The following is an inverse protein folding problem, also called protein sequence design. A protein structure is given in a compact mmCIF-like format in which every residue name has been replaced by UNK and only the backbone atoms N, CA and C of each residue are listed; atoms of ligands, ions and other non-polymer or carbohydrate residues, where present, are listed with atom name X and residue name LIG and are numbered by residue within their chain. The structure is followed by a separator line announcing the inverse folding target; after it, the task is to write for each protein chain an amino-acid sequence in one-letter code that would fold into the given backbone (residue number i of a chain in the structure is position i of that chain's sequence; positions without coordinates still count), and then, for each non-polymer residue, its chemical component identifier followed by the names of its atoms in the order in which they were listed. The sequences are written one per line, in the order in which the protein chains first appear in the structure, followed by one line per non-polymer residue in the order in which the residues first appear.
data_IF_549989819753
#
_entry.id   IF_549989819753
#
_cell.length_a   1.000
_cell.length_b   1.000
_cell.length_c   1.000
_cell.angle_alpha   90.00
_cell.angle_beta   90.00
_cell.angle_gamma   90.00
#
_symmetry.space_group_name_H-M   'P 1'
#
loop_
_entity.id
_entity.type
_entity.pdbx_description
1 polymer ?
#
# COMPACT_ATOMS: atom_id res chain seq x y z
N UNK A 1 18.08 -2.42 -16.43
CA UNK A 1 16.99 -2.86 -14.97
C UNK A 1 16.72 -1.55 -14.23
N UNK A 2 15.49 -0.85 -14.41
CA UNK A 2 15.22 0.00 -13.70
C UNK A 2 15.49 0.66 -12.20
N UNK A 3 15.88 1.19 -11.46
CA UNK A 3 16.52 1.80 -10.07
C UNK A 3 14.71 1.25 -9.30
N UNK A 4 14.80 0.17 -8.15
CA UNK A 4 13.43 0.92 -7.59
C UNK A 4 13.47 2.24 -7.20
N UNK A 5 13.99 3.42 -6.90
CA UNK A 5 13.76 4.74 -6.60
C UNK A 5 12.72 5.35 -7.65
N UNK A 6 13.34 4.44 -8.91
CA UNK A 6 12.82 5.14 -10.14
C UNK A 6 11.87 4.67 -11.00
N UNK A 7 11.17 3.17 -10.34
CA UNK A 7 9.97 2.72 -10.44
C UNK A 7 8.58 3.86 -9.99
N UNK A 8 7.26 3.54 -11.09
CA UNK A 8 6.74 4.24 -10.70
C UNK A 8 5.82 3.99 -9.72
N UNK A 9 5.70 2.46 -9.10
CA UNK A 9 5.01 2.09 -8.50
C UNK A 9 5.89 2.52 -6.89
N UNK A 10 6.81 2.65 -6.81
CA UNK A 10 7.38 2.96 -5.38
C UNK A 10 7.12 4.88 -5.47
N UNK A 11 7.93 5.46 -6.47
CA UNK A 11 7.12 6.74 -6.29
C UNK A 11 5.51 7.00 -6.25
N UNK A 12 4.42 6.01 -6.14
CA UNK A 12 3.53 6.56 -5.44
C UNK A 12 3.31 5.94 -4.50
N UNK A 13 4.10 4.60 -3.61
CA UNK A 13 4.28 4.80 -2.63
C UNK A 13 4.56 5.58 -1.77
N UNK A 14 5.55 6.80 -2.04
CA UNK A 14 6.09 7.69 -1.19
C UNK A 14 5.70 8.67 -1.39
N UNK A 15 4.55 8.94 -2.26
CA UNK A 15 3.92 9.71 -1.66
C UNK A 15 2.57 9.55 -0.66
N UNK A 16 2.24 8.48 -0.52
CA UNK A 16 1.34 7.99 0.59
C UNK A 16 1.91 8.53 1.89
N UNK A 17 0.52 9.51 2.31
CA UNK A 17 0.55 10.14 3.58
C UNK A 17 0.23 9.05 4.57
N UNK A 18 -0.08 8.41 4.79
CA UNK A 18 -1.04 7.34 5.58
C UNK A 18 -0.80 5.85 4.97
N UNK A 19 -1.22 4.95 5.66
CA UNK A 19 -1.07 4.18 5.47
C UNK A 19 -2.59 3.22 5.20
N UNK A 20 -3.56 4.58 5.74
CA UNK A 20 -4.80 4.19 5.68
C UNK A 20 -5.44 3.69 4.12
N UNK A 21 -5.88 2.58 4.30
CA UNK A 21 -6.27 2.14 2.59
C UNK A 21 -5.54 1.47 1.59
N UNK A 22 -4.48 1.26 1.95
CA UNK A 22 -3.07 0.60 1.94
C UNK A 22 -3.08 -0.83 2.32
N UNK A 23 -3.41 -2.09 1.72
CA UNK A 23 -3.34 -3.85 2.55
C UNK A 23 -1.78 -3.69 2.65
N UNK A 24 -1.39 -3.62 3.70
CA UNK A 24 0.09 -3.50 4.13
C UNK A 24 0.41 -5.41 4.12
N UNK A 25 1.35 -5.92 3.60
CA UNK A 25 1.19 -7.11 4.05
C UNK A 25 2.38 -7.83 5.55
N UNK A 26 2.09 -8.79 6.39
CA UNK A 26 2.90 -9.06 7.52
C UNK A 26 3.91 -9.12 7.03
N UNK A 27 5.22 -8.78 7.56
CA UNK A 27 6.33 -9.27 7.54
C UNK A 27 7.10 -10.65 7.35
N UNK A 28 7.57 -10.89 6.26
CA UNK A 28 8.28 -12.25 6.44
C UNK A 28 8.91 -12.59 7.61
N UNK A 29 8.41 -13.87 7.72
CA UNK A 29 9.56 -14.93 8.70
C UNK A 29 11.19 -14.15 8.67
N UNK A 30 11.63 -14.36 9.59
CA UNK A 30 12.65 -13.72 10.15
C UNK A 30 13.76 -15.10 9.18
N UNK A 31 15.29 -14.61 8.46
CA UNK A 31 15.96 -15.33 7.49
C UNK A 31 16.55 -16.65 8.54
N UNK A 32 17.17 -17.03 7.83
CA UNK A 32 18.69 -18.08 8.66
C UNK A 32 19.20 -17.48 9.65
N UNK A 33 19.27 -16.15 9.59
CA UNK A 33 20.34 -15.66 10.77
C UNK A 33 19.47 -14.67 11.89
N UNK A 34 17.60 -15.14 11.42
CA UNK A 34 17.22 -14.93 12.43
C UNK A 34 16.20 -13.10 12.13
N UNK A 35 16.71 -12.65 11.16
CA UNK A 35 16.62 -11.11 10.77
C UNK A 35 15.70 -10.83 9.99
N UNK A 36 14.07 -10.50 10.19
CA UNK A 36 13.04 -10.17 9.34
C UNK A 36 13.65 -8.77 8.39
N UNK A 37 13.51 -9.26 6.99
CA UNK A 37 13.93 -8.49 6.03
C UNK A 37 13.05 -7.09 5.74
N UNK A 38 13.16 -6.22 5.81
CA UNK A 38 12.55 -4.98 5.12
C UNK A 38 12.90 -5.01 3.63
N UNK A 39 11.98 -4.71 2.81
CA UNK A 39 12.14 -3.81 1.53
C UNK A 39 13.06 -2.80 1.27
N UNK A 40 13.52 -2.88 0.20
CA UNK A 40 14.41 -1.83 -0.12
C UNK A 40 13.21 -0.13 -0.64
N UNK A 41 13.59 0.95 0.34
CA UNK A 41 13.24 1.89 0.55
C UNK A 41 11.96 2.13 1.48
N UNK A 42 11.66 0.98 2.15
CA UNK A 42 10.26 0.67 2.75
C UNK A 42 10.07 1.82 4.01
N UNK A 43 8.99 2.17 4.02
CA UNK A 43 9.24 3.55 4.91
C UNK A 43 7.11 3.05 6.29
N UNK A 44 6.47 2.27 5.32
CA UNK A 44 5.46 2.19 6.65
C UNK A 44 6.05 1.23 7.74
N UNK A 45 5.74 1.29 8.92
CA UNK A 45 5.47 0.14 9.54
C UNK A 45 4.40 -1.28 9.39
N UNK A 46 5.21 -2.59 9.87
CA UNK A 46 4.28 -3.49 8.90
C UNK A 46 4.02 -4.72 10.30
N UNK A 47 4.50 -4.11 11.09
CA UNK A 47 4.44 -5.18 12.54
C UNK A 47 2.83 -4.71 12.96
N UNK A 48 2.22 -6.46 13.48
CA UNK A 48 1.12 -6.33 14.51
C UNK A 48 1.02 -5.61 15.49
N UNK A 49 -0.64 -5.22 15.33
CA UNK A 49 -1.21 -4.23 16.04
C UNK A 49 -0.37 -3.06 16.46
N UNK A 50 0.25 -2.53 15.54
CA UNK A 50 1.07 -1.43 15.33
C UNK A 50 -0.15 -0.18 14.83
N UNK A 51 -0.26 0.82 15.05
CA UNK A 51 -1.10 2.20 14.23
C UNK A 51 0.26 2.71 13.03
N UNK A 52 -0.23 2.44 11.73
CA UNK A 52 0.31 2.34 10.45
C UNK A 52 0.29 3.86 10.12
N UNK A 53 -0.22 4.60 10.90
CA UNK A 53 -0.90 5.70 10.19
C UNK A 53 0.24 6.81 9.48
N UNK A 54 1.52 6.75 9.95
CA UNK A 54 2.58 7.65 9.37
C UNK A 54 3.89 6.97 8.91
N UNK A 55 4.21 7.11 7.62
CA UNK A 55 5.57 6.58 7.06
C UNK A 55 6.41 7.65 7.02
N UNK A 56 7.39 6.45 7.84
CA UNK A 56 9.00 7.17 8.11
C UNK A 56 9.57 7.62 7.15
N UNK A 57 10.68 8.92 7.23
CA UNK A 57 11.19 9.61 6.14
C UNK A 57 11.92 8.33 5.15
N UNK A 58 12.52 7.65 5.74
CA UNK A 58 13.63 6.66 5.53
C UNK A 58 13.54 5.07 6.04
N UNK A 59 13.98 4.12 5.47
CA UNK A 59 14.20 2.69 5.85
C UNK A 59 15.05 2.95 6.94
N UNK A 60 16.21 3.22 7.19
CA UNK A 60 16.74 3.88 8.25
C UNK A 60 16.09 4.34 9.47
N UNK A 61 14.96 5.48 9.59
CA UNK A 61 14.14 5.83 10.28
C UNK A 61 13.43 4.62 10.48
N UNK A 62 12.73 3.85 9.96
CA UNK A 62 12.06 2.71 9.56
C UNK A 62 12.19 2.17 11.41
N UNK A 63 13.60 1.68 10.39
CA UNK A 63 14.86 0.91 11.81
C UNK A 63 14.77 0.99 12.93
N UNK A 64 14.93 2.33 13.03
CA UNK A 64 15.24 3.13 14.15
C UNK A 64 13.68 2.23 15.41
N UNK A 65 12.70 3.14 14.30
CA UNK A 65 11.58 2.95 14.91
C UNK A 65 11.22 1.41 15.56
N UNK A 66 11.77 0.66 14.84
CA UNK A 66 11.24 -1.02 14.81
C UNK A 66 12.24 -1.03 16.11
N UNK A 67 13.62 -0.53 16.34
CA UNK A 67 14.45 -1.02 17.40
C UNK A 67 13.82 -0.15 18.64
N UNK A 68 12.76 1.01 18.65
CA UNK A 68 12.24 1.04 19.50
C UNK A 68 10.95 1.01 20.17
N UNK A 69 10.53 0.87 19.23
CA UNK A 69 8.76 -0.07 19.69
C UNK A 69 8.37 -1.35 19.34
N UNK A 70 9.43 -1.98 18.62
CA UNK A 70 9.18 -2.93 18.51
C UNK A 70 10.38 -4.12 19.25
N UNK A 71 10.86 -4.06 20.19
CA UNK A 71 12.30 -4.38 20.29
C UNK A 71 12.28 -5.97 20.18
N UNK A 72 11.38 -6.79 20.05
CA UNK A 72 11.42 -8.37 19.77
C UNK A 72 11.91 -8.99 18.11
N UNK A 73 11.45 -7.79 17.79
CA UNK A 73 11.58 -7.69 15.92
C UNK A 73 13.24 -7.49 15.78
N UNK A 74 14.29 -8.10 15.14
CA UNK A 74 15.21 -7.98 14.96
C UNK A 74 15.42 -7.83 13.21
N UNK A 75 15.62 -6.56 13.06
CA UNK A 75 15.96 -6.51 11.31
C UNK A 75 16.94 -6.23 11.07
N UNK A 76 16.93 -6.79 9.54
CA UNK A 76 18.41 -6.75 8.98
C UNK A 76 19.29 -5.64 8.91
N UNK A 77 20.02 -5.37 9.10
CA UNK A 77 21.43 -4.07 8.73
C UNK A 77 21.43 -4.12 6.98
N UNK A 78 20.96 -3.53 6.13
CA UNK A 78 21.11 -3.45 5.01
C UNK A 78 22.57 -2.90 4.77
N UNK A 79 23.81 -3.37 4.70
CA UNK A 79 25.21 -3.78 4.65
C UNK A 79 25.49 -3.14 3.26
N UNK A 80 26.26 -2.31 2.38
CA UNK A 80 26.46 -2.03 1.07
C UNK A 80 25.26 -1.57 -0.02
N UNK A 81 25.79 -1.76 -1.45
CA UNK A 81 25.24 -1.29 -1.99
C UNK A 81 23.91 -2.34 -2.80
N UNK A 82 22.87 -2.25 -3.10
CA UNK A 82 21.64 -2.64 -3.47
C UNK A 82 22.14 -3.80 -4.63
N UNK A 83 21.68 -4.74 -4.33
CA UNK A 83 21.85 -5.69 -5.48
C UNK A 83 20.39 -5.68 -6.49
N UNK A 84 20.55 -6.48 -7.58
CA UNK A 84 19.94 -6.31 -8.71
C UNK A 84 18.42 -7.51 -8.14
N UNK A 85 18.47 -8.50 -6.94
CA UNK A 85 17.50 -9.18 -6.61
C UNK A 85 16.60 -8.88 -6.01
N UNK A 86 17.54 -7.77 -4.47
CA UNK A 86 16.57 -6.92 -3.72
C UNK A 86 15.89 -5.62 -4.48
N UNK A 87 16.51 -5.22 -5.69
CA UNK A 87 15.69 -3.83 -6.42
C UNK A 87 14.74 -4.67 -6.92
N UNK A 88 14.88 -6.16 -7.64
CA UNK A 88 13.43 -6.97 -8.42
C UNK A 88 12.70 -7.02 -7.12
N UNK A 89 12.60 -7.93 -5.86
CA UNK A 89 11.77 -7.89 -5.01
C UNK A 89 10.88 -6.81 -4.36
N UNK A 90 11.82 -5.58 -4.51
CA UNK A 90 11.72 -4.52 -3.98
C UNK A 90 10.14 -3.60 -5.09
N UNK A 91 10.62 -4.03 -6.05
CA UNK A 91 9.58 -3.36 -7.01
C UNK A 91 8.62 -4.17 -7.31
N UNK A 92 8.64 -5.74 -7.01
CA UNK A 92 7.46 -6.33 -6.94
C UNK A 92 6.73 -6.41 -5.65
N UNK A 93 7.06 -5.74 -5.15
CA UNK A 93 6.21 -5.93 -3.44
C UNK A 93 5.70 -4.10 -3.69
N UNK A 94 5.99 -3.06 -4.39
CA UNK A 94 5.57 -1.88 -4.73
C UNK A 94 4.48 -2.10 -5.58
N UNK A 95 4.74 -2.66 -6.56
CA UNK A 95 3.48 -2.86 -7.53
C UNK A 95 2.30 -4.05 -7.36
N UNK A 96 2.49 -4.95 -6.24
CA UNK A 96 1.45 -5.88 -5.55
C UNK A 96 0.55 -4.54 -4.61
N UNK A 97 1.01 -3.83 -4.13
CA UNK A 97 0.51 -2.92 -3.46
C UNK A 97 -0.53 -1.71 -4.15
N UNK A 98 0.32 -1.49 -5.37
CA UNK A 98 -0.53 -0.23 -5.85
C UNK A 98 -1.26 -0.89 -6.46
N UNK A 99 -1.33 -2.08 -7.12
CA UNK A 99 -2.20 -2.99 -7.65
C UNK A 99 -3.65 -3.85 -6.74
N UNK A 100 -3.38 -3.77 -5.39
CA UNK A 100 -4.26 -3.88 -4.80
C UNK A 100 -4.90 -3.06 -4.15
N UNK A 101 -4.36 -1.60 -3.88
CA UNK A 101 -5.01 -0.25 -4.30
C UNK A 101 -6.43 -0.09 -5.17
N UNK A 102 -5.72 -0.09 -6.60
CA UNK A 102 -6.60 0.24 -7.49
C UNK A 102 -7.80 -0.87 -7.62
N UNK A 103 -7.62 -2.39 -7.47
CA UNK A 103 -8.41 -3.34 -7.47
C UNK A 103 -9.69 -2.91 -6.48
N UNK A 104 -9.23 -2.41 -5.14
CA UNK A 104 -10.17 -2.22 -4.21
C UNK A 104 -11.21 -0.74 -4.79
N UNK A 105 -9.96 0.17 -5.03
CA UNK A 105 -11.27 1.77 -5.84
C UNK A 105 -11.92 1.37 -6.83
N UNK A 106 -11.46 0.30 -7.69
CA UNK A 106 -12.50 -0.01 -9.14
C UNK A 106 -13.46 -0.77 -8.23
N UNK A 107 -13.51 -1.89 -7.21
CA UNK A 107 -14.40 -2.33 -6.77
C UNK A 107 -15.20 -1.53 -6.29
N UNK A 108 -14.60 -0.52 -5.11
CA UNK A 108 -15.66 0.54 -4.64
C UNK A 108 -16.54 1.06 -5.89
N UNK A 109 -15.82 1.63 -6.60
CA UNK A 109 -16.66 2.73 -7.76
C UNK A 109 -17.81 1.66 -8.27
N UNK A 110 -17.32 0.05 -8.78
CA UNK A 110 -18.51 -0.61 -9.19
C UNK A 110 -19.51 -0.66 -8.00
N UNK A 111 -19.08 -0.84 -7.29
CA UNK A 111 -20.60 -1.55 -5.88
C UNK A 111 -21.36 0.13 -5.54
N UNK A 112 -20.73 1.70 -5.94
CA UNK A 112 -21.53 2.68 -5.79
C UNK A 112 -22.02 2.83 -7.65
N UNK A 113 -21.67 2.15 -8.24
CA UNK A 113 -22.23 2.08 -9.64
C UNK A 113 -23.97 1.61 -9.56
N UNK A 114 -23.83 0.32 -9.25
CA UNK A 114 -25.15 -0.66 -8.95
C UNK A 114 -26.08 0.02 -8.15
N UNK A 115 -25.63 0.18 -7.28
CA UNK A 115 -26.29 1.25 -6.15
C UNK A 115 -26.66 2.19 -6.48
N UNK A 116 -26.89 2.98 -7.96
CA UNK A 116 -27.44 3.71 -8.10
C UNK A 116 -29.06 3.89 -8.44
N UNK A 117 -30.19 4.74 -7.93
CA UNK A 117 -31.29 4.29 -8.64
C UNK A 117 -31.47 4.43 -9.13
N UNK A 118 -32.91 3.52 -9.90
CA UNK A 118 -32.93 3.98 -11.85
C UNK A 118 -33.69 5.07 -11.66
N UNK A 119 -33.25 5.76 -12.45
CA UNK A 119 -33.86 7.28 -13.14
C UNK A 119 -35.57 6.91 -13.79
N UNK A 120 -36.72 7.18 -13.06
CA UNK A 120 -37.28 6.68 -13.43
C UNK A 120 -37.72 7.22 -15.14
N UNK A 121 -37.98 6.93 -16.06
CA UNK A 121 -38.47 7.26 -17.27
C UNK A 121 -40.08 6.91 -17.72
N UNK A 122 -40.59 7.54 -18.41
CA UNK A 122 -41.56 7.77 -18.74
C UNK A 122 -42.20 6.23 -20.22
N UNK A 123 -43.03 6.38 -20.40
CA UNK A 123 -43.43 5.60 -21.59
C UNK A 123 -43.09 6.44 -22.78
N UNK A 124 -42.66 7.51 -23.12
CA UNK A 124 -41.68 8.07 -23.97
C UNK A 124 -40.36 8.60 -23.78
N UNK A 125 -39.77 7.72 -23.29
CA UNK A 125 -38.10 8.34 -22.76
C UNK A 125 -38.03 9.14 -22.13
N UNK A 126 -39.20 10.05 -21.90
CA UNK A 126 -38.32 11.46 -20.66
C UNK A 126 -38.67 10.86 -19.61
N UNK A 127 -37.89 11.49 -18.69
CA UNK A 127 -36.92 11.42 -17.31
C UNK A 127 -38.14 11.97 -16.80
N UNK A 128 -39.02 10.96 -15.59
CA UNK A 128 -40.01 11.48 -14.58
C UNK A 128 -39.46 12.43 -13.65
N UNK A 129 -39.19 13.85 -13.76
CA UNK A 129 -39.03 14.64 -12.78
C UNK A 129 -39.85 14.31 -11.35
N UNK A 130 -40.79 13.64 -11.28
CA UNK A 130 -41.88 13.83 -9.96
C UNK A 130 -41.42 13.12 -8.90
N UNK A 131 -40.09 11.65 -9.03
CA UNK A 131 -40.25 10.98 -8.38
C UNK A 131 -38.55 11.08 -8.01
N UNK A 132 -37.94 12.18 -7.94
CA UNK A 132 -36.26 12.53 -7.80
C UNK A 132 -36.70 13.21 -6.41
N UNK A 133 -37.25 13.22 -5.64
CA UNK A 133 -37.51 13.97 -4.15
C UNK A 133 -37.95 13.16 -3.16
N UNK A 134 -36.67 12.17 -2.13
CA UNK A 134 -36.24 12.24 -1.31
C UNK A 134 -35.18 11.87 -0.77
#
# INVERSE_FOLDING_TARGET
MARYSQHSSYQWYTAQRSANGLNLPALPAPDTRSYTPLYLGERFCRALNYRKDIPATSTNNLRKHYTSKHPKLILNTTEGRPITVEETAAIGFYTALCNAYNARIAAVAEAAALNKPAIPYKKDGSIHLTEIKK
#
